data_IF_750903034677
#
_entry.id   IF_750903034677
#
_cell.length_a   1.000
_cell.length_b   1.000
_cell.length_c   1.000
_cell.angle_alpha   90.00
_cell.angle_beta   90.00
_cell.angle_gamma   90.00
#
_symmetry.space_group_name_H-M   'P 1'
#
loop_
_entity.id
_entity.type
_entity.pdbx_description
1 polymer ?
#
# COMPACT_ATOMS: atom_id res chain seq x y z
N UNK A 1 -1.01 20.06 -13.89
CA UNK A 1 -0.56 19.34 -12.27
C UNK A 1 1.08 19.13 -12.43
N UNK A 2 1.84 19.05 -12.05
CA UNK A 2 3.25 18.94 -11.97
C UNK A 2 3.27 17.63 -10.30
N UNK A 3 4.46 17.22 -10.37
CA UNK A 3 5.08 16.14 -9.68
C UNK A 3 4.90 16.58 -8.20
N UNK A 4 5.39 17.77 -7.92
CA UNK A 4 5.24 18.07 -6.43
C UNK A 4 3.80 18.65 -5.76
N UNK A 5 2.44 18.27 -7.05
CA UNK A 5 1.33 18.59 -6.55
C UNK A 5 0.53 17.21 -6.33
N UNK A 6 1.03 16.03 -6.97
CA UNK A 6 0.17 15.16 -6.99
C UNK A 6 -0.03 14.19 -6.45
N UNK A 7 0.98 14.20 -5.09
CA UNK A 7 0.32 13.53 -3.87
C UNK A 7 -0.82 14.38 -3.37
N UNK A 8 -0.55 15.44 -3.13
CA UNK A 8 -1.67 16.17 -2.36
C UNK A 8 -3.09 16.39 -3.27
N UNK A 9 -3.00 16.43 -4.42
CA UNK A 9 -3.50 16.17 -5.48
C UNK A 9 -4.96 14.79 -4.85
N UNK A 10 -3.87 13.80 -4.98
CA UNK A 10 -4.27 12.28 -4.77
C UNK A 10 -5.13 12.11 -3.54
N UNK A 11 -4.32 12.61 -2.44
CA UNK A 11 -5.19 12.92 -1.40
C UNK A 11 -6.29 13.60 -0.95
N UNK A 12 -6.22 14.26 -1.79
CA UNK A 12 -7.50 15.69 -1.44
C UNK A 12 -8.55 15.05 -2.03
N UNK A 13 -8.39 13.90 -3.43
CA UNK A 13 -9.49 13.62 -4.61
C UNK A 13 -9.71 12.25 -3.46
N UNK A 14 -8.87 11.25 -2.56
CA UNK A 14 -9.43 10.19 -2.03
C UNK A 14 -9.37 10.80 -0.53
N UNK A 15 -9.51 11.74 -0.02
CA UNK A 15 -9.44 11.93 1.19
C UNK A 15 -10.14 11.08 2.01
N UNK A 16 -11.31 11.03 1.79
CA UNK A 16 -12.21 10.05 2.99
C UNK A 16 -11.82 8.94 2.52
N UNK A 17 -11.62 7.97 1.68
CA UNK A 17 -10.87 6.37 1.76
C UNK A 17 -9.50 6.71 2.35
N UNK A 18 -9.22 7.68 1.93
CA UNK A 18 -7.64 6.99 3.06
C UNK A 18 -8.09 7.45 4.78
N UNK A 19 -8.81 8.34 4.78
CA UNK A 19 -9.18 8.65 6.49
C UNK A 19 -9.74 7.36 7.13
N UNK A 20 -10.65 6.78 5.80
CA UNK A 20 -11.14 5.31 6.57
C UNK A 20 -10.47 3.95 6.13
N UNK A 21 -9.50 4.23 5.37
CA UNK A 21 -8.11 3.04 6.04
C UNK A 21 -7.51 3.38 7.11
N UNK A 22 -7.21 4.47 7.29
CA UNK A 22 -6.44 4.92 8.24
C UNK A 22 -7.15 4.89 9.92
N UNK A 23 -8.60 4.29 9.80
CA UNK A 23 -8.94 3.99 10.67
C UNK A 23 -8.55 2.96 11.80
N UNK A 24 -9.10 2.64 13.47
CA UNK A 24 -8.57 1.78 13.75
C UNK A 24 -9.51 -0.03 13.85
N UNK A 25 -10.22 0.41 12.88
CA UNK A 25 -10.63 -0.63 12.25
C UNK A 25 -9.98 -1.25 10.56
N UNK A 26 -9.03 -0.56 10.61
CA UNK A 26 -8.52 -0.86 9.29
C UNK A 26 -6.99 -2.59 9.28
N UNK A 27 -7.03 -2.53 10.42
CA UNK A 27 -6.22 -4.11 10.88
C UNK A 27 -7.57 -5.02 10.81
N UNK A 28 -8.52 -4.85 11.67
CA UNK A 28 -9.58 -5.68 12.01
C UNK A 28 -10.55 -6.21 10.84
N UNK A 29 -10.25 -5.30 9.61
CA UNK A 29 -11.03 -5.28 8.04
C UNK A 29 -9.52 -6.20 7.80
N UNK A 30 -8.69 -5.82 7.82
CA UNK A 30 -7.35 -6.61 7.09
C UNK A 30 -7.15 -7.99 7.66
N UNK A 31 -7.79 -8.18 8.61
CA UNK A 31 -7.03 -9.55 9.08
C UNK A 31 -8.51 -10.46 9.64
N UNK A 32 -9.96 -9.87 8.90
CA UNK A 32 -11.28 -10.79 9.22
C UNK A 32 -11.03 -10.55 10.57
N UNK A 33 -11.48 -9.54 11.39
CA UNK A 33 -11.39 -9.78 12.62
C UNK A 33 -10.42 -11.11 13.52
N UNK A 34 -9.09 -10.94 13.24
CA UNK A 34 -8.43 -12.01 13.85
C UNK A 34 -7.16 -11.12 14.13
N UNK A 35 -7.05 -10.13 15.43
CA UNK A 35 -6.35 -9.40 15.63
C UNK A 35 -5.23 -9.91 16.74
N UNK A 36 -4.39 -11.03 16.27
CA UNK A 36 -3.57 -12.04 17.21
C UNK A 36 -2.04 -11.32 16.53
N UNK A 37 -1.07 -11.03 16.75
CA UNK A 37 0.09 -10.71 16.75
C UNK A 37 0.55 -11.74 15.31
N UNK A 38 0.29 -12.45 15.33
CA UNK A 38 0.34 -13.78 13.93
C UNK A 38 -0.28 -13.59 12.82
N UNK A 39 -1.61 -13.23 12.66
CA UNK A 39 -2.61 -13.09 11.33
C UNK A 39 -1.94 -11.99 11.33
N UNK A 40 -1.87 -10.51 12.35
CA UNK A 40 -1.19 -9.04 11.54
C UNK A 40 -0.12 -8.99 10.51
N UNK A 41 0.97 -9.58 11.33
CA UNK A 41 2.15 -9.85 10.55
C UNK A 41 2.47 -10.83 9.10
N UNK A 42 1.83 -11.96 8.83
CA UNK A 42 0.70 -12.79 8.17
C UNK A 42 0.18 -11.73 6.81
N UNK A 43 -0.73 -11.10 7.19
CA UNK A 43 -1.52 -10.47 6.37
C UNK A 43 -0.72 -9.30 5.51
N UNK A 44 0.30 -8.05 7.00
CA UNK A 44 1.24 -7.69 6.08
C UNK A 44 2.68 -7.84 5.34
N UNK A 45 2.74 -9.12 5.20
CA UNK A 45 3.90 -10.09 4.84
C UNK A 45 3.41 -9.94 3.35
N UNK A 46 1.98 -10.72 3.17
CA UNK A 46 1.49 -11.39 2.03
C UNK A 46 1.39 -9.79 1.04
N UNK A 47 0.81 -8.79 1.72
CA UNK A 47 0.80 -7.86 1.07
C UNK A 47 2.37 -7.28 0.20
N UNK A 48 3.03 -7.78 0.94
CA UNK A 48 5.15 -6.90 0.63
C UNK A 48 5.11 -7.99 -0.41
N UNK A 49 4.77 -9.30 -0.14
CA UNK A 49 5.43 -10.51 -1.28
C UNK A 49 4.51 -10.27 -2.73
N UNK A 50 3.01 -9.83 -2.38
CA UNK A 50 2.26 -9.45 -3.52
C UNK A 50 3.01 -8.27 -4.07
N UNK A 51 3.41 -7.23 -3.42
CA UNK A 51 4.07 -6.02 -4.23
C UNK A 51 5.25 -5.96 -4.88
N UNK A 52 6.40 -7.21 -4.40
CA UNK A 52 7.47 -7.46 -4.64
C UNK A 52 7.33 -8.33 -6.18
N UNK A 53 6.35 -9.12 -6.00
CA UNK A 53 6.19 -9.69 -7.71
C UNK A 53 5.53 -9.07 -8.66
N UNK A 54 4.72 -8.20 -8.44
CA UNK A 54 4.26 -7.17 -9.30
C UNK A 54 4.90 -6.11 -9.74
N UNK A 55 6.51 -5.58 -8.73
CA UNK A 55 7.36 -4.35 -8.87
C UNK A 55 8.34 -5.09 -9.35
N UNK A 56 8.76 -6.48 -9.65
CA UNK A 56 10.03 -7.27 -10.06
C UNK A 56 9.32 -7.49 -11.40
N UNK A 57 8.15 -7.88 -11.95
CA UNK A 57 7.66 -8.36 -12.90
C UNK A 57 7.55 -6.84 -13.65
N UNK A 58 7.71 -6.08 -13.36
CA UNK A 58 7.24 -4.27 -14.34
C UNK A 58 8.92 -4.30 -14.28
N UNK A 59 10.05 -4.67 -13.55
CA UNK A 59 11.71 -4.47 -14.03
C UNK A 59 12.26 -4.64 -15.12
N UNK A 60 12.94 -3.57 -15.35
CA UNK A 60 13.46 -4.05 -17.10
C UNK A 60 15.07 -3.08 -16.53
N UNK A 61 15.99 -2.89 -17.67
CA UNK A 61 16.87 -2.28 -17.67
C UNK A 61 16.63 -0.88 -18.08
N UNK A 62 15.64 -0.13 -18.82
CA UNK A 62 15.16 1.25 -18.57
C UNK A 62 15.32 1.82 -17.46
N UNK A 63 15.23 2.97 -17.62
CA UNK A 63 15.20 4.11 -16.44
C UNK A 63 13.50 3.97 -15.39
N UNK A 64 12.95 3.53 -16.29
CA UNK A 64 10.91 3.14 -15.61
C UNK A 64 11.35 1.71 -14.58
N UNK A 65 11.89 1.02 -15.70
CA UNK A 65 12.52 -0.76 -14.66
C UNK A 65 13.35 -0.40 -13.55
N UNK A 66 14.45 0.22 -13.35
CA UNK A 66 15.07 0.30 -12.27
C UNK A 66 14.25 0.58 -11.20
N UNK A 67 13.42 2.13 -11.24
CA UNK A 67 12.60 2.40 -9.71
C UNK A 67 11.73 0.96 -9.62
N UNK A 68 11.42 -0.04 -10.45
CA UNK A 68 10.90 -0.53 -10.01
C UNK A 68 11.10 -2.25 -9.47
N UNK A 69 12.69 -1.82 -10.00
CA UNK A 69 13.22 -3.36 -9.37
C UNK A 69 13.76 -2.68 -8.06
N UNK A 70 13.76 -1.35 -7.64
CA UNK A 70 14.01 -0.55 -6.23
C UNK A 70 12.76 -0.59 -5.50
N UNK A 71 12.22 -0.36 -5.84
CA UNK A 71 10.44 -1.06 -4.94
C UNK A 71 9.97 -2.05 -4.86
N UNK A 72 10.52 -3.05 -5.61
CA UNK A 72 10.75 -4.19 -5.46
C UNK A 72 11.74 -4.98 -4.23
N UNK A 73 12.77 -4.51 -4.54
CA UNK A 73 13.86 -5.02 -3.40
C UNK A 73 13.26 -4.42 -2.18
N UNK A 74 12.95 -3.55 -1.64
CA UNK A 74 12.35 -2.83 -0.59
C UNK A 74 11.23 -3.42 -0.08
N UNK A 75 10.23 -3.95 -0.86
CA UNK A 75 8.98 -4.38 -0.79
C UNK A 75 9.44 -6.21 -0.21
N UNK A 76 10.66 -6.57 -0.76
CA UNK A 76 11.55 -7.76 -0.10
C UNK A 76 12.34 -7.76 1.33
N UNK A 77 12.67 -6.78 1.29
CA UNK A 77 13.33 -6.39 2.59
C UNK A 77 12.13 -6.51 3.62
N UNK A 78 11.01 -5.39 2.98
CA UNK A 78 9.89 -5.58 4.68
C UNK A 78 9.76 -6.86 4.62
N UNK A 79 9.01 -7.56 3.80
CA UNK A 79 8.29 -8.98 3.79
C UNK A 79 9.44 -10.11 4.76
N UNK A 80 10.74 -9.83 4.58
CA UNK A 80 12.11 -10.36 5.22
C UNK A 80 11.83 -9.86 6.97
N UNK A 81 11.67 -8.77 7.23
CA UNK A 81 11.37 -8.75 8.78
C UNK A 81 10.21 -8.51 9.51
N UNK A 82 9.24 -8.81 8.53
CA UNK A 82 7.61 -9.26 8.77
C UNK A 82 7.84 -10.60 8.97
N UNK A 83 8.55 -11.35 8.23
CA UNK A 83 8.53 -12.90 8.71
C UNK A 83 8.94 -13.49 8.93
N UNK A 84 10.50 -12.60 10.05
CA UNK A 84 11.72 -13.29 11.01
C UNK A 84 11.11 -14.17 11.45
N UNK A 85 10.00 -14.12 12.34
CA UNK A 85 9.85 -14.47 13.62
C UNK A 85 8.48 -15.63 13.21
N UNK A 86 7.92 -15.84 12.03
CA UNK A 86 6.46 -16.44 11.64
C UNK A 86 7.37 -18.01 11.51
N UNK A 87 6.18 -18.54 12.05
CA UNK A 87 6.61 -20.36 11.59
C UNK A 87 6.54 -21.16 10.05
N UNK A 88 5.19 -19.80 9.61
CA UNK A 88 5.08 -19.73 8.24
C UNK A 88 4.86 -18.85 7.43
N UNK A 89 5.47 -18.00 6.80
CA UNK A 89 5.62 -17.06 5.80
C UNK A 89 4.86 -17.15 4.71
N UNK A 90 3.75 -15.72 4.47
CA UNK A 90 2.53 -15.97 3.33
C UNK A 90 3.33 -15.71 2.22
N UNK A 91 2.72 -16.29 1.04
CA UNK A 91 3.33 -15.73 -0.14
C UNK A 91 2.36 -15.24 -1.35
N UNK A 92 1.24 -15.22 -1.16
CA UNK A 92 0.16 -14.65 -1.93
C UNK A 92 -0.07 -13.30 -0.90
N UNK A 93 -1.03 -12.49 -1.67
CA UNK A 93 -1.55 -11.26 -1.01
C UNK A 93 -3.09 -11.50 -0.82
N UNK A 94 -3.91 -11.35 0.42
CA UNK A 94 -5.05 -11.13 0.66
C UNK A 94 -5.84 -10.01 -0.01
N UNK A 95 -5.02 -8.82 -0.23
CA UNK A 95 -5.16 -7.55 -0.47
C UNK A 95 -5.68 -7.35 -1.98
N UNK A 96 -6.81 -7.01 -2.72
CA UNK A 96 -7.36 -6.65 -3.85
C UNK A 96 -6.70 -5.87 -4.59
N UNK A 97 -6.23 -5.01 -3.48
CA UNK A 97 -5.32 -3.24 -4.03
C UNK A 97 -4.22 -3.92 -5.14
N UNK A 98 -2.98 -4.87 -3.94
CA UNK A 98 -2.52 -5.41 -4.91
C UNK A 98 -2.81 -5.99 -6.32
N UNK A 99 -3.80 -7.12 -5.85
CA UNK A 99 -3.97 -7.83 -7.14
C UNK A 99 -4.15 -6.80 -8.81
N UNK A 100 -4.78 -5.68 -8.18
CA UNK A 100 -5.28 -4.59 -8.99
C UNK A 100 -3.83 -3.83 -10.14
N UNK A 101 -2.61 -4.48 -9.52
CA UNK A 101 -1.90 -4.33 -10.26
C UNK A 101 -1.49 -5.38 -12.16
N UNK A 102 -2.25 -6.20 -11.83
CA UNK A 102 -2.48 -6.91 -12.95
C UNK A 102 -2.73 -6.10 -14.40
N UNK A 103 -3.97 -5.17 -13.92
CA UNK A 103 -4.80 -4.35 -14.86
C UNK A 103 -3.91 -3.39 -15.33
N UNK A 104 -2.39 -2.64 -14.57
CA UNK A 104 -2.23 -1.36 -15.02
C UNK A 104 -1.29 -1.51 -16.35
N UNK A 105 -1.50 -1.07 -17.54
CA UNK A 105 -1.18 -1.14 -18.80
C UNK A 105 0.48 -0.88 -19.49
N UNK A 106 0.66 0.33 -18.40
CA UNK A 106 1.98 1.05 -19.47
C UNK A 106 2.20 1.49 -17.62
N UNK A 107 3.84 2.34 -18.24
CA UNK A 107 4.46 2.80 -17.13
C UNK A 107 3.59 3.96 -16.31
N UNK A 108 2.86 4.82 -16.60
CA UNK A 108 2.64 5.91 -16.00
C UNK A 108 1.26 5.22 -14.82
N UNK A 109 0.92 4.22 -15.47
CA UNK A 109 -0.46 3.39 -14.79
C UNK A 109 0.68 2.56 -13.25
N UNK A 110 1.34 2.44 -13.86
CA UNK A 110 1.94 1.15 -12.67
C UNK A 110 2.75 2.19 -11.89
N UNK A 111 3.38 3.34 -12.05
CA UNK A 111 4.37 4.25 -11.24
C UNK A 111 2.82 5.26 -10.39
N UNK A 112 2.10 5.74 -11.05
CA UNK A 112 0.59 6.01 -10.30
C UNK A 112 0.08 4.69 -9.34
N UNK A 113 0.37 3.18 -9.25
CA UNK A 113 -0.53 2.63 -8.76
C UNK A 113 0.89 2.29 -7.90
N UNK A 114 1.82 2.38 -7.66
CA UNK A 114 3.24 2.68 -6.80
C UNK A 114 2.79 3.57 -5.61
N UNK A 115 2.26 4.78 -6.07
CA UNK A 115 2.05 5.87 -5.05
C UNK A 115 1.10 5.59 -4.73
N UNK A 116 -0.18 5.11 -4.96
CA UNK A 116 -1.56 4.97 -4.38
C UNK A 116 -1.43 3.94 -3.22
N UNK A 117 -0.71 2.13 -3.90
CA UNK A 117 -0.27 1.49 -2.86
C UNK A 117 0.48 1.84 -1.59
N UNK A 118 1.28 2.72 -2.04
CA UNK A 118 2.11 3.23 -1.16
C UNK A 118 1.28 4.39 0.21
N UNK A 119 0.39 5.30 -0.43
CA UNK A 119 -0.54 5.97 0.30
C UNK A 119 -1.49 4.86 1.27
N UNK A 120 -1.73 3.84 0.71
CA UNK A 120 -2.61 2.59 1.26
C UNK A 120 -1.37 1.74 2.68
N UNK A 121 -0.53 1.89 2.44
CA UNK A 121 0.49 1.49 3.47
C UNK A 121 0.96 2.46 4.38
N UNK A 122 0.91 3.54 3.94
CA UNK A 122 0.61 4.61 5.20
C UNK A 122 0.03 3.82 5.89
N UNK A 123 -1.44 4.62 6.01
CA UNK A 123 -2.15 4.00 6.70
C UNK A 123 -2.42 2.68 7.78
N UNK A 124 -1.81 1.84 6.35
CA UNK A 124 -2.12 0.44 7.38
C UNK A 124 -0.86 -0.28 8.79
N UNK A 125 0.20 0.53 8.25
CA UNK A 125 1.67 0.77 9.15
C UNK A 125 1.42 1.11 10.22
N UNK A 126 0.86 2.45 10.03
CA UNK A 126 0.19 3.40 11.20
C UNK A 126 -0.14 2.55 12.44
N UNK A 127 -1.36 1.70 11.63
CA UNK A 127 -2.17 1.08 12.14
C UNK A 127 -1.21 -0.17 13.04
N UNK A 128 -0.86 -0.68 12.67
CA UNK A 128 0.51 -1.41 12.68
C UNK A 128 0.94 -1.32 14.09
N UNK A 129 1.92 -0.36 13.80
CA UNK A 129 2.53 0.69 15.51
C UNK A 129 1.95 0.81 16.20
N UNK A 130 0.54 1.66 16.14
CA UNK A 130 -0.14 1.70 17.11
C UNK A 130 -0.78 0.08 17.74
N UNK A 131 -0.85 -0.75 16.78
CA UNK A 131 -1.47 -2.34 17.56
C UNK A 131 -0.11 -2.93 18.50
N UNK A 132 1.35 -3.09 17.81
CA UNK A 132 2.32 -3.63 18.61
C UNK A 132 2.73 -2.47 19.47
N UNK A 133 2.84 -1.15 19.26
CA UNK A 133 2.72 -0.63 21.15
C UNK A 133 1.87 -1.25 22.19
N UNK A 134 0.22 -1.50 21.82
CA UNK A 134 -0.86 -1.57 22.54
C UNK A 134 -0.46 -2.98 23.20
N UNK A 135 0.27 -4.11 22.25
CA UNK A 135 0.28 -5.53 22.45
C UNK A 135 2.25 -5.24 23.29
N UNK A 136 2.58 -4.40 23.88
CA UNK A 136 3.91 -3.83 24.53
C UNK A 136 4.82 -4.29 23.72
N UNK A 137 4.43 -5.10 22.21
CA UNK A 137 5.98 -5.36 21.47
C UNK A 137 6.47 -4.21 20.94
N UNK A 138 7.54 -3.33 21.59
CA UNK A 138 7.78 -2.25 20.97
C UNK A 138 9.22 -2.75 19.73
N UNK A 139 9.60 -3.96 19.68
CA UNK A 139 10.29 -4.46 18.64
C UNK A 139 9.93 -4.07 17.47
N UNK A 140 8.74 -5.18 17.43
CA UNK A 140 7.57 -5.23 16.18
C UNK A 140 6.88 -3.65 15.54
N UNK A 141 6.68 -2.92 16.85
CA UNK A 141 6.17 -1.31 16.55
C UNK A 141 7.45 -0.49 15.81
N UNK A 142 8.64 -0.98 16.05
CA UNK A 142 9.76 -0.26 15.22
C UNK A 142 10.06 -1.30 13.86
N UNK A 143 9.66 -2.13 13.50
CA UNK A 143 9.97 -2.96 12.41
C UNK A 143 8.75 -2.10 11.57
N UNK A 144 7.37 -1.93 12.15
CA UNK A 144 6.46 -1.07 11.54
C UNK A 144 6.79 0.04 11.12
N UNK A 145 7.16 0.95 12.04
CA UNK A 145 7.96 2.19 11.69
C UNK A 145 8.96 1.96 10.60
N UNK A 146 9.67 1.59 10.74
CA UNK A 146 10.71 1.71 9.31
C UNK A 146 10.07 1.21 8.00
N UNK A 147 9.50 0.06 7.96
CA UNK A 147 8.22 -0.53 6.96
C UNK A 147 6.90 0.37 6.20
N UNK A 148 6.79 1.44 7.12
CA UNK A 148 6.26 3.04 6.78
C UNK A 148 7.20 3.88 6.11
N UNK A 149 8.43 3.81 7.01
CA UNK A 149 9.39 4.70 6.38
C UNK A 149 9.52 4.03 4.83
N UNK A 150 10.03 3.20 4.65
CA UNK A 150 10.62 2.60 3.21
C UNK A 150 9.20 2.60 2.41
N UNK A 151 7.98 2.59 2.60
CA UNK A 151 6.52 2.55 2.11
C UNK A 151 6.87 4.47 1.57
N UNK A 152 7.07 5.09 2.16
CA UNK A 152 6.72 6.26 1.68
C UNK A 152 7.96 7.01 0.68
N UNK A 153 9.44 5.94 1.03
CA UNK A 153 10.40 6.38 -0.19
C UNK A 153 10.04 5.66 -1.47
N UNK A 154 8.78 4.22 -1.77
CA UNK A 154 8.01 3.95 -2.52
C UNK A 154 7.17 5.12 -3.33
N UNK A 155 6.84 5.81 -2.36
CA UNK A 155 5.67 7.08 -2.81
C UNK A 155 6.74 7.86 -3.52
N UNK A 156 7.60 8.36 -2.89
CA UNK A 156 8.81 9.54 -3.39
C UNK A 156 9.11 9.06 -4.79
N UNK A 157 10.02 7.80 -5.11
CA UNK A 157 9.98 7.68 -6.17
C UNK A 157 8.89 7.24 -7.46
N UNK A 158 8.27 6.65 -6.65
CA UNK A 158 6.55 6.76 -7.91
C UNK A 158 6.23 8.19 -8.56
N UNK A 159 6.14 9.01 -7.68
CA UNK A 159 6.11 10.64 -7.92
C UNK A 159 7.41 11.21 -9.09
N UNK A 160 8.40 10.81 -8.61
CA UNK A 160 9.44 10.85 -9.18
C UNK A 160 9.05 10.66 -10.56
N UNK A 161 9.42 9.34 -11.09
CA UNK A 161 9.03 8.51 -12.57
C UNK A 161 7.79 9.33 -12.88
N UNK A 162 7.15 9.77 -11.97
CA UNK A 162 5.71 10.17 -12.79
C UNK A 162 5.93 11.77 -13.67
N UNK A 163 7.32 12.18 -13.41
CA UNK A 163 7.60 13.84 -13.08
C UNK A 163 8.97 13.35 -14.41
N UNK A 164 8.86 11.92 -15.06
CA UNK A 164 9.40 11.49 -16.00
C UNK A 164 9.16 11.45 -17.62
N UNK A 165 7.63 10.47 -16.86
CA UNK A 165 7.48 10.13 -17.39
C UNK A 165 5.69 10.98 -18.53
N UNK A 166 5.34 11.39 -17.17
CA UNK A 166 4.34 12.79 -17.94
C UNK A 166 4.86 14.18 -18.64
N UNK A 167 4.19 13.91 -19.80
CA UNK A 167 4.38 14.74 -20.89
C UNK A 167 3.66 16.18 -20.93
N UNK A 168 2.15 15.41 -20.33
CA UNK A 168 1.21 16.74 -20.59
C UNK A 168 0.26 16.61 -19.98
N UNK A 169 -1.12 17.30 -19.79
CA UNK A 169 -2.41 17.45 -19.02
C UNK A 169 -2.81 15.89 -19.32
N UNK A 170 -2.45 15.28 -20.01
CA UNK A 170 -3.57 14.25 -20.19
C UNK A 170 -2.78 12.88 -19.55
N UNK A 171 -1.61 12.89 -19.80
CA UNK A 171 -0.47 11.76 -18.78
C UNK A 171 -1.02 12.00 -17.47
N UNK A 172 -0.95 13.44 -16.88
CA UNK A 172 -1.17 13.42 -15.39
C UNK A 172 -2.74 13.00 -15.08
N UNK A 173 -3.89 13.57 -15.64
CA UNK A 173 -5.11 13.07 -15.49
C UNK A 173 -5.12 11.84 -15.40
N UNK A 174 -4.40 10.76 -16.21
CA UNK A 174 -4.23 9.31 -16.36
C UNK A 174 -3.71 9.02 -15.10
N UNK A 175 -2.22 9.35 -14.79
CA UNK A 175 -1.97 9.19 -13.50
C UNK A 175 -2.78 9.02 -12.40
N UNK A 176 -3.62 10.19 -11.81
CA UNK A 176 -4.51 10.39 -10.96
C UNK A 176 -5.37 9.80 -10.73
N UNK A 177 -6.28 9.58 -12.15
CA UNK A 177 -7.36 8.99 -12.30
C UNK A 177 -7.01 7.20 -11.76
N UNK A 178 -5.64 6.71 -12.44
CA UNK A 178 -5.49 5.26 -12.06
C UNK A 178 -5.11 5.11 -10.05
N UNK A 179 -4.78 6.19 -9.58
CA UNK A 179 -4.54 6.55 -8.17
C UNK A 179 -5.66 6.68 -7.59
N UNK A 180 -6.19 7.26 -7.78
CA UNK A 180 -7.64 7.02 -6.93
C UNK A 180 -8.54 6.20 -7.00
N UNK A 181 -8.12 5.46 -8.64
CA UNK A 181 -9.19 3.97 -8.30
C UNK A 181 -8.93 3.07 -7.48
N UNK A 182 -7.20 2.81 -7.85
CA UNK A 182 -6.77 1.91 -7.02
C UNK A 182 -6.54 2.19 -5.44
N UNK A 183 -6.28 3.10 -4.85
CA UNK A 183 -7.19 3.68 -3.26
C UNK A 183 -8.60 3.25 -3.02
N UNK A 184 -9.23 3.24 -4.04
CA UNK A 184 -10.92 3.09 -4.65
C UNK A 184 -10.99 1.49 -4.19
N UNK A 185 -10.06 0.58 -4.63
CA UNK A 185 -10.05 -0.67 -4.84
C UNK A 185 -9.58 -1.21 -3.21
N UNK A 186 -8.92 -0.40 -2.37
CA UNK A 186 -8.38 -0.92 -1.28
C UNK A 186 -9.58 -0.24 -0.53
N UNK A 187 -10.21 0.54 -0.39
CA UNK A 187 -11.40 1.43 0.09
C UNK A 187 -12.78 0.03 0.29
N UNK A 188 -13.01 -0.34 -1.00
CA UNK A 188 -14.23 -1.48 -1.28
C UNK A 188 -13.91 -2.65 -0.65
N UNK A 189 -12.66 -3.04 -0.54
CA UNK A 189 -12.38 -4.46 0.48
C UNK A 189 -12.45 -4.53 1.65
N UNK A 190 -11.82 -3.04 2.10
CA UNK A 190 -12.17 -2.73 3.55
C UNK A 190 -13.39 -2.75 4.14
N UNK A 191 -14.25 -1.64 3.07
CA UNK A 191 -15.99 -1.48 3.58
C UNK A 191 -16.86 -2.72 3.10
N UNK A 192 -16.25 -4.02 2.46
CA UNK A 192 -16.88 -5.35 2.28
C UNK A 192 -16.75 -5.86 3.51
N UNK A 193 -15.42 -5.72 3.92
CA UNK A 193 -14.89 -6.67 5.33
C UNK A 193 -15.68 -6.45 6.38
N UNK A 194 -16.13 -4.96 6.65
CA UNK A 194 -16.45 -4.53 7.31
C UNK A 194 -17.80 -4.72 7.16
N UNK A 195 -18.51 -4.44 6.51
CA UNK A 195 -20.09 -4.95 6.32
C UNK A 195 -20.58 -6.51 6.46
N UNK A 196 -19.59 -7.56 5.73
CA UNK A 196 -19.79 -8.79 6.29
C UNK A 196 -19.50 -9.09 7.89
N UNK A 197 -18.65 -8.22 8.69
CA UNK A 197 -18.87 -8.34 10.09
C UNK A 197 -20.06 -7.57 11.10
N UNK A 198 -20.72 -7.00 10.12
CA UNK A 198 -21.91 -6.06 10.63
C UNK A 198 -21.57 -5.06 11.31
N UNK A 199 -20.27 -4.63 10.79
CA UNK A 199 -20.20 -2.68 11.26
C UNK A 199 -19.97 -1.89 9.97
N UNK A 200 -20.46 -1.05 10.53
CA UNK A 200 -20.64 -0.05 9.37
C UNK A 200 -19.02 0.81 9.21
N UNK A 201 -18.39 1.01 7.46
CA UNK A 201 -17.80 1.22 7.17
C UNK A 201 -17.31 2.73 7.51
N UNK A 202 -18.59 3.47 7.32
CA UNK A 202 -18.30 4.94 7.71
C UNK A 202 -18.23 5.20 9.48
N UNK A 203 -16.92 5.37 10.43
CA UNK A 203 -17.05 5.50 11.99
C UNK A 203 -18.30 6.41 12.30
N UNK A 204 -18.98 6.38 13.39
CA UNK A 204 -19.71 7.01 14.25
C UNK A 204 -19.19 8.04 14.15
N UNK A 205 -19.65 9.24 13.69
CA UNK A 205 -19.38 10.38 13.95
C UNK A 205 -19.60 11.06 15.15
#
# INVERSE_FOLDING_TARGET
MEADTFVETVRDDAETHLGRLGSENALLAATNADLEPTPVLETLAGREAGCRRHYGSWASDDESGTTFEHASNRAGERYEALTAGLDRSPTETGWPVVDHFEDLADDIERAAGLVAVALVADRTYLQAVNFFVNEADETMADTCRTARESTAEDCDDGVALLGTLCSDAGDWERAQTVAVETIGVAYDDYASRLDAMGLDPRPVC
#
